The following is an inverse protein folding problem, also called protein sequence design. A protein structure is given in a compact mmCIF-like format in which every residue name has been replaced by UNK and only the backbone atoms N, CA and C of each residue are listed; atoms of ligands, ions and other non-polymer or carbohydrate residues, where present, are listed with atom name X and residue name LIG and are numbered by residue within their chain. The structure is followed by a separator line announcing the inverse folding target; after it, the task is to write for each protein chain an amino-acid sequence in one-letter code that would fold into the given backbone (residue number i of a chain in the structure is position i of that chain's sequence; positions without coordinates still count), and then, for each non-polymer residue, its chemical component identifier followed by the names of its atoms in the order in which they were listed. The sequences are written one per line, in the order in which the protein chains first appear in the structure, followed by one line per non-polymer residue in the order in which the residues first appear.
data_IF_959650288711
#
_entry.id   IF_959650288711
#
_cell.length_a   1.000
_cell.length_b   1.000
_cell.length_c   1.000
_cell.angle_alpha   90.00
_cell.angle_beta   90.00
_cell.angle_gamma   90.00
#
_symmetry.space_group_name_H-M   'P 1'
#
loop_
_entity.id
_entity.type
_entity.pdbx_description
1 polymer ?
#
# COMPACT_ATOMS: atom_id res chain seq x y z
N UNK A 1 52.44 9.00 69.85
CA UNK A 1 51.12 8.30 69.81
C UNK A 1 49.68 8.80 68.49
N UNK A 2 50.17 8.05 67.66
CA UNK A 2 49.51 8.13 66.29
C UNK A 2 48.05 8.45 66.61
N UNK A 3 47.10 9.02 65.81
CA UNK A 3 46.53 7.92 64.76
C UNK A 3 46.84 9.11 63.48
N UNK A 4 46.45 7.78 62.20
CA UNK A 4 46.04 8.72 61.21
C UNK A 4 45.15 8.83 60.11
N UNK A 5 45.04 9.97 58.87
CA UNK A 5 43.56 9.52 58.23
C UNK A 5 44.24 9.96 56.82
N UNK A 6 43.77 8.71 56.44
CA UNK A 6 43.96 8.41 54.70
C UNK A 6 43.19 9.16 54.09
N UNK A 7 43.55 10.34 52.98
CA UNK A 7 42.83 10.92 52.21
C UNK A 7 43.00 10.15 51.08
N UNK A 8 42.36 8.52 50.71
CA UNK A 8 41.48 7.75 49.93
C UNK A 8 40.86 9.17 49.12
N UNK A 9 41.20 9.76 48.21
CA UNK A 9 40.34 10.44 46.91
C UNK A 9 39.98 9.58 46.30
N UNK A 10 38.51 8.82 46.16
CA UNK A 10 38.38 8.53 45.03
C UNK A 10 38.13 9.03 43.79
N UNK A 11 38.67 8.54 42.31
CA UNK A 11 37.71 8.66 40.99
C UNK A 11 37.24 9.90 40.38
N UNK A 12 37.88 9.88 39.22
CA UNK A 12 36.85 9.73 38.33
C UNK A 12 37.09 10.42 37.14
N UNK A 13 37.78 9.35 36.30
CA UNK A 13 37.99 9.58 34.77
C UNK A 13 37.06 10.31 34.19
N UNK A 14 37.41 11.35 33.29
CA UNK A 14 36.18 12.61 32.90
C UNK A 14 35.76 11.79 31.64
N UNK A 15 35.13 10.52 31.37
CA UNK A 15 34.22 10.49 30.55
C UNK A 15 33.42 11.69 29.65
N UNK A 16 33.86 12.37 28.97
CA UNK A 16 33.23 13.50 28.52
C UNK A 16 32.02 13.09 28.16
N UNK A 17 30.71 14.03 28.61
CA UNK A 17 29.25 14.01 28.83
C UNK A 17 29.11 13.75 27.26
N UNK A 18 29.11 14.67 26.87
CA UNK A 18 29.16 14.89 25.47
C UNK A 18 29.35 13.51 24.48
N UNK A 19 30.24 12.91 24.74
CA UNK A 19 30.37 11.47 23.76
C UNK A 19 29.55 10.98 24.11
N UNK A 20 29.51 10.69 25.62
CA UNK A 20 27.86 9.95 26.04
C UNK A 20 26.83 10.07 25.74
N UNK A 21 26.53 11.16 25.31
CA UNK A 21 25.44 11.74 25.06
C UNK A 21 25.19 11.60 23.10
N UNK A 22 26.25 11.58 22.87
CA UNK A 22 26.22 11.34 21.16
C UNK A 22 26.13 10.58 20.82
N UNK A 23 26.68 9.17 21.69
CA UNK A 23 26.38 7.77 21.46
C UNK A 23 25.14 7.05 21.64
N UNK A 24 24.68 7.63 22.48
CA UNK A 24 22.88 7.61 23.27
C UNK A 24 22.49 7.97 22.21
N UNK A 25 22.30 9.12 21.72
CA UNK A 25 21.69 9.65 20.67
C UNK A 25 21.56 9.07 19.20
N UNK A 26 22.68 8.35 18.90
CA UNK A 26 22.82 7.44 17.26
C UNK A 26 22.22 6.67 17.79
N UNK A 27 22.82 5.95 18.88
CA UNK A 27 21.97 4.86 19.38
C UNK A 27 20.63 4.82 19.14
N UNK A 28 20.13 5.62 19.69
CA UNK A 28 18.67 6.08 19.41
C UNK A 28 18.11 5.97 18.13
N UNK A 29 19.21 6.65 17.10
CA UNK A 29 18.34 6.35 15.88
C UNK A 29 18.66 5.39 14.85
N UNK A 30 19.66 4.44 15.52
CA UNK A 30 19.90 3.05 14.51
C UNK A 30 19.00 2.34 15.66
N UNK A 31 18.11 2.71 16.59
CA UNK A 31 17.37 1.06 17.24
C UNK A 31 15.96 1.50 16.08
N UNK A 32 15.40 3.17 16.22
CA UNK A 32 14.19 3.79 16.05
C UNK A 32 14.63 3.62 14.14
N UNK A 33 15.87 3.73 13.83
CA UNK A 33 15.79 3.04 12.08
C UNK A 33 15.15 1.37 12.07
N UNK A 34 16.38 1.05 12.90
CA UNK A 34 16.02 -0.98 12.74
C UNK A 34 14.33 -1.10 12.67
N UNK A 35 13.99 -0.49 14.51
CA UNK A 35 12.57 -0.61 14.51
C UNK A 35 11.74 -0.12 13.37
N UNK A 36 12.11 1.02 12.56
CA UNK A 36 10.83 1.78 11.66
C UNK A 36 11.02 0.68 10.44
N UNK A 37 12.30 0.18 10.51
CA UNK A 37 12.79 -0.68 9.01
C UNK A 37 12.00 -1.99 9.12
N UNK A 38 11.84 -2.40 10.58
CA UNK A 38 11.06 -4.18 10.98
C UNK A 38 9.91 -3.75 10.80
N UNK A 39 8.53 -2.52 11.02
CA UNK A 39 7.78 -2.70 11.45
C UNK A 39 7.12 -2.03 9.70
N UNK A 40 8.22 -1.54 9.05
CA UNK A 40 7.20 -1.04 7.46
C UNK A 40 7.01 -2.43 7.00
N UNK A 41 5.32 -2.25 6.65
CA UNK A 41 4.21 -3.26 5.84
C UNK A 41 5.51 -3.55 4.51
N UNK A 42 5.62 -4.51 4.29
CA UNK A 42 6.78 -5.17 3.56
C UNK A 42 5.62 -4.67 1.72
N UNK A 43 5.54 -3.71 1.41
CA UNK A 43 5.52 -2.67 0.50
C UNK A 43 6.45 -3.40 -0.66
N UNK A 44 5.73 -4.03 -1.50
CA UNK A 44 6.35 -5.51 -2.15
C UNK A 44 7.14 -4.52 -3.23
N UNK A 45 8.27 -4.38 -3.00
CA UNK A 45 8.89 -3.70 -4.39
C UNK A 45 8.93 -4.70 -5.32
N UNK A 46 7.97 -4.46 -6.70
CA UNK A 46 7.63 -5.11 -7.68
C UNK A 46 9.22 -4.92 -8.50
N UNK A 47 10.24 -4.95 -8.45
CA UNK A 47 11.60 -5.27 -8.87
C UNK A 47 12.00 -6.12 -8.16
N UNK A 48 11.24 -6.80 -6.83
CA UNK A 48 11.73 -7.83 -5.94
C UNK A 48 11.39 -9.27 -6.30
N UNK A 49 10.41 -8.91 -6.43
CA UNK A 49 9.42 -10.21 -6.92
C UNK A 49 8.66 -10.41 -8.40
N UNK A 50 9.67 -11.12 -9.65
CA UNK A 50 9.17 -10.94 -11.11
C UNK A 50 7.62 -11.36 -11.19
N UNK A 51 7.53 -12.36 -10.43
CA UNK A 51 5.19 -12.41 -10.57
C UNK A 51 4.42 -11.86 -9.85
N UNK A 52 4.92 -10.51 -8.80
CA UNK A 52 4.00 -9.66 -8.22
C UNK A 52 3.94 -8.30 -9.49
N UNK A 53 5.09 -8.17 -10.45
CA UNK A 53 5.41 -7.32 -11.72
C UNK A 53 4.39 -8.21 -12.81
N UNK A 54 4.17 -9.05 -13.15
CA UNK A 54 3.65 -9.90 -13.89
C UNK A 54 1.91 -9.88 -13.60
N UNK A 55 1.60 -9.89 -12.25
CA UNK A 55 0.07 -9.78 -11.58
C UNK A 55 0.02 -8.35 -11.94
N UNK A 56 0.29 -7.37 -11.53
CA UNK A 56 0.17 -6.05 -12.10
C UNK A 56 -0.03 -5.94 -13.63
N UNK A 57 0.90 -5.99 -14.41
CA UNK A 57 1.09 -6.24 -15.89
C UNK A 57 -0.27 -6.97 -16.35
N UNK A 58 -0.76 -8.12 -15.49
CA UNK A 58 -2.34 -8.70 -16.41
C UNK A 58 -3.42 -7.74 -15.61
N UNK A 59 -3.18 -6.98 -14.69
CA UNK A 59 -4.35 -6.36 -14.14
C UNK A 59 -3.88 -4.84 -15.45
N UNK A 60 -3.22 -4.61 -15.29
CA UNK A 60 -2.88 -3.01 -16.25
C UNK A 60 -3.40 -3.28 -17.41
N UNK A 61 -3.13 -4.34 -18.18
CA UNK A 61 -3.46 -4.95 -19.75
C UNK A 61 -5.17 -5.68 -19.87
N UNK A 62 -5.39 -6.47 -18.86
CA UNK A 62 -6.60 -6.99 -18.60
C UNK A 62 -7.53 -5.63 -19.53
N UNK A 63 -8.50 -6.42 -20.82
CA UNK A 63 -9.65 -6.07 -21.08
C UNK A 63 -10.40 -5.32 -20.19
N UNK A 64 -11.06 -3.80 -20.48
CA UNK A 64 -12.11 -3.17 -19.97
C UNK A 64 -13.47 -3.24 -20.32
N UNK A 65 -14.24 -2.58 -20.31
CA UNK A 65 -15.62 -2.41 -20.56
C UNK A 65 -16.03 -1.75 -21.35
N UNK A 66 -14.85 -0.17 -21.13
CA UNK A 66 -15.30 1.05 -22.38
C UNK A 66 -13.69 1.46 -22.75
N UNK A 67 -12.68 0.66 -22.59
CA UNK A 67 -11.35 0.60 -23.00
C UNK A 67 -10.92 -0.24 -22.97
N UNK A 68 -9.51 -0.10 -23.99
CA UNK A 68 -8.91 -1.45 -24.23
C UNK A 68 -8.35 -2.13 -22.92
N UNK A 69 -7.98 -1.52 -22.26
CA UNK A 69 -7.10 -2.00 -21.19
C UNK A 69 -7.52 -1.13 -19.53
N UNK A 70 -7.89 -1.72 -18.35
CA UNK A 70 -8.55 -1.58 -17.08
C UNK A 70 -7.38 -0.29 -16.93
N UNK A 71 -6.07 -0.26 -17.60
CA UNK A 71 -5.41 1.22 -16.90
C UNK A 71 -5.96 2.50 -18.22
N UNK A 72 -6.11 2.20 -18.86
CA UNK A 72 -6.63 3.16 -19.79
C UNK A 72 -7.57 3.81 -19.42
N UNK A 73 -8.94 2.45 -19.01
CA UNK A 73 -10.23 3.03 -18.17
C UNK A 73 -10.17 3.81 -17.29
N UNK A 74 -9.32 3.69 -16.27
CA UNK A 74 -9.18 4.39 -15.34
C UNK A 74 -8.50 5.58 -15.71
N UNK A 75 -7.27 5.34 -16.27
CA UNK A 75 -6.58 6.76 -16.79
C UNK A 75 -7.92 7.64 -16.99
N UNK A 76 -8.76 7.69 -18.20
CA UNK A 76 -9.36 8.34 -19.00
C UNK A 76 -11.03 8.58 -18.08
N UNK A 77 -11.51 7.74 -16.94
CA UNK A 77 -12.23 8.31 -15.94
C UNK A 77 -11.57 9.23 -14.99
N UNK A 78 -10.47 9.23 -14.72
CA UNK A 78 -9.44 10.43 -13.94
C UNK A 78 -9.30 11.40 -14.71
N UNK A 79 -9.33 11.68 -15.60
CA UNK A 79 -8.97 12.59 -16.49
C UNK A 79 -10.24 13.15 -17.18
N UNK A 80 -11.17 12.37 -16.77
CA UNK A 80 -12.86 12.59 -17.01
C UNK A 80 -13.31 13.68 -15.69
N UNK A 81 -12.71 12.97 -14.74
CA UNK A 81 -13.38 14.50 -13.50
C UNK A 81 -12.35 15.52 -13.56
N UNK A 82 -11.25 14.97 -13.66
CA UNK A 82 -10.01 16.85 -13.95
C UNK A 82 -10.89 17.10 -15.02
N UNK A 83 -11.11 17.16 -16.01
CA UNK A 83 -11.81 18.32 -17.14
C UNK A 83 -13.08 18.69 -16.55
N UNK A 84 -13.71 18.08 -15.61
CA UNK A 84 -14.99 18.54 -15.17
C UNK A 84 -14.92 19.62 -14.12
N UNK A 85 -13.56 19.74 -13.44
CA UNK A 85 -13.43 20.82 -12.47
C UNK A 85 -13.02 20.31 -11.07
N UNK A 86 -13.33 18.83 -10.62
CA UNK A 86 -13.40 18.13 -9.79
C UNK A 86 -11.57 17.81 -9.35
N UNK A 87 -11.40 18.24 -7.88
CA UNK A 87 -10.03 17.88 -7.37
C UNK A 87 -9.99 16.27 -7.49
N UNK A 88 -9.00 15.53 -8.12
CA UNK A 88 -9.02 14.45 -8.33
C UNK A 88 -7.32 13.62 -7.90
N UNK A 89 -7.21 12.31 -7.35
CA UNK A 89 -5.42 12.27 -7.50
C UNK A 89 -6.08 10.64 -7.56
N UNK A 90 -4.93 9.95 -8.28
CA UNK A 90 -4.58 8.35 -8.82
C UNK A 90 -3.59 8.50 -7.76
N UNK A 91 -3.84 6.90 -6.54
CA UNK A 91 -2.54 6.57 -5.61
C UNK A 91 -1.61 5.92 -6.35
N UNK A 92 -0.72 5.20 -6.26
CA UNK A 92 0.33 4.49 -6.81
C UNK A 92 -0.34 3.07 -6.78
N UNK A 93 -0.40 2.30 -8.42
CA UNK A 93 -0.49 0.69 -8.16
C UNK A 93 0.57 0.08 -7.37
N UNK A 94 -0.36 -0.75 -6.39
CA UNK A 94 0.77 -1.95 -5.72
C UNK A 94 0.16 -3.01 -5.49
N UNK A 95 0.95 -4.42 -5.30
CA UNK A 95 0.52 -5.22 -5.13
C UNK A 95 0.82 -6.02 -3.98
N UNK A 96 0.11 -7.10 -3.67
CA UNK A 96 -0.18 -7.53 -2.92
C UNK A 96 0.03 -9.36 -3.03
N UNK A 97 0.75 -9.89 -2.45
CA UNK A 97 1.16 -10.97 -3.13
C UNK A 97 0.14 -11.93 -1.27
N UNK A 98 -1.09 -12.76 -1.69
CA UNK A 98 -1.96 -13.40 -0.57
C UNK A 98 -1.47 -14.94 -0.63
N UNK A 99 -1.43 -15.91 -1.62
CA UNK A 99 -0.93 -16.92 -1.57
C UNK A 99 -0.73 -17.25 -2.61
N UNK A 100 0.72 -18.25 -2.72
CA UNK A 100 1.50 -19.29 -4.22
C UNK A 100 1.46 -18.37 -5.32
N UNK A 101 0.28 -18.21 -6.05
CA UNK A 101 0.81 -17.55 -7.20
C UNK A 101 -0.94 -16.53 -7.35
N UNK A 102 -1.18 -16.16 -6.21
CA UNK A 102 -2.31 -15.14 -5.76
C UNK A 102 -1.70 -14.15 -5.59
N UNK A 103 -2.35 -13.14 -5.84
CA UNK A 103 -1.87 -11.85 -5.60
C UNK A 103 -3.06 -11.01 -6.01
N UNK A 104 -2.92 -9.82 -5.04
CA UNK A 104 -4.14 -8.87 -5.22
C UNK A 104 -3.57 -7.60 -5.50
N UNK A 105 -4.11 -6.89 -6.53
CA UNK A 105 -3.52 -5.53 -7.08
C UNK A 105 -5.04 -4.65 -6.79
N UNK A 106 -3.73 -3.27 -6.57
CA UNK A 106 -4.71 -2.22 -6.03
C UNK A 106 -4.44 -0.80 -6.18
N UNK A 107 -5.12 -0.18 -6.50
CA UNK A 107 -5.09 1.74 -6.50
C UNK A 107 -5.67 2.16 -6.38
N UNK A 108 -6.04 3.44 -5.11
CA UNK A 108 -7.05 4.17 -4.85
C UNK A 108 -7.16 5.61 -5.58
N UNK A 109 -8.44 6.02 -6.18
CA UNK A 109 -8.69 6.99 -5.79
C UNK A 109 -9.57 7.70 -5.74
N UNK A 110 -8.72 9.12 -5.01
CA UNK A 110 -9.24 10.00 -4.03
C UNK A 110 -10.59 11.04 -5.04
N UNK A 111 -11.18 11.74 -4.87
CA UNK A 111 -12.18 12.36 -5.50
C UNK A 111 -12.90 13.58 -4.79
N UNK A 112 -12.62 14.64 -5.63
CA UNK A 112 -13.54 15.89 -4.39
C UNK A 112 -15.13 15.49 -4.66
N UNK A 113 -15.99 15.51 -3.66
CA UNK A 113 -17.38 15.33 -3.32
C UNK A 113 -17.90 16.83 -3.21
N UNK A 114 -18.36 17.53 -3.42
CA UNK A 114 -19.39 18.57 -3.06
C UNK A 114 -20.36 18.16 -2.77
N UNK A 115 -20.71 17.32 -1.63
CA UNK A 115 -22.25 17.20 -0.98
C UNK A 115 -22.03 17.76 0.52
N UNK A 116 -23.65 18.97 0.06
CA UNK A 116 -23.67 19.36 1.80
C UNK A 116 -23.06 20.75 1.69
N UNK A 117 -22.40 21.34 0.79
CA UNK A 117 -21.55 22.80 1.14
C UNK A 117 -20.22 22.56 1.36
N UNK A 118 -19.69 21.70 1.32
CA UNK A 118 -17.97 21.90 1.66
C UNK A 118 -17.45 20.82 1.22
N UNK A 119 -16.04 20.83 1.21
CA UNK A 119 -15.65 20.14 0.79
C UNK A 119 -14.75 18.89 1.35
N UNK A 120 -15.36 17.61 0.68
CA UNK A 120 -15.31 16.38 1.18
C UNK A 120 -14.35 15.50 -0.04
N UNK A 121 -13.22 15.20 0.91
CA UNK A 121 -12.91 13.60 0.09
C UNK A 121 -13.37 12.57 0.39
N UNK A 122 -13.69 11.56 -1.24
CA UNK A 122 -13.74 10.16 -0.98
C UNK A 122 -12.99 9.24 -1.53
N UNK A 123 -12.27 8.40 -0.68
CA UNK A 123 -11.38 7.27 -1.79
C UNK A 123 -12.04 6.10 -2.15
N UNK A 124 -11.43 5.91 -3.05
CA UNK A 124 -11.62 4.58 -3.79
C UNK A 124 -11.21 3.69 -4.15
N UNK A 125 -11.00 2.61 -3.74
CA UNK A 125 -10.30 1.13 -3.49
C UNK A 125 -10.67 0.31 -5.21
N UNK A 126 -10.25 0.12 -5.91
CA UNK A 126 -9.68 -0.61 -6.50
C UNK A 126 -9.15 -1.89 -6.81
N UNK A 127 -9.91 -2.88 -6.96
CA UNK A 127 -8.94 -3.88 -5.76
C UNK A 127 -9.85 -5.13 -6.90
N UNK A 128 -8.17 -5.64 -7.71
CA UNK A 128 -8.67 -6.97 -8.19
C UNK A 128 -7.52 -8.03 -7.81
N UNK A 129 -8.38 -9.56 -7.23
CA UNK A 129 -7.82 -10.55 -7.47
C UNK A 129 -6.94 -11.32 -8.61
N UNK A 130 -5.64 -11.65 -8.50
CA UNK A 130 -5.12 -11.94 -9.91
C UNK A 130 -4.17 -13.84 -9.62
N UNK A 131 -4.54 -14.66 -10.37
CA UNK A 131 -4.16 -16.12 -9.89
C UNK A 131 -3.20 -15.89 -11.31
N UNK A 132 -2.03 -16.18 -11.16
CA UNK A 132 -1.32 -16.25 -12.10
C UNK A 132 -1.24 -17.36 -12.79
N UNK A 133 -1.47 -18.32 -12.06
CA UNK A 133 -1.28 -19.85 -12.90
C UNK A 133 -2.91 -20.09 -13.88
N UNK A 134 -3.99 -19.17 -13.77
CA UNK A 134 -5.06 -19.59 -14.55
C UNK A 134 -4.77 -18.16 -15.78
N UNK A 135 -3.89 -17.32 -15.17
CA UNK A 135 -4.01 -15.79 -16.51
C UNK A 135 -5.46 -15.16 -15.40
N UNK A 136 -6.07 -15.31 -14.80
CA UNK A 136 -7.43 -14.48 -14.45
C UNK A 136 -7.50 -13.64 -13.39
N UNK A 137 -7.99 -12.17 -13.83
CA UNK A 137 -8.32 -11.51 -12.95
C UNK A 137 -9.51 -11.33 -12.69
N UNK A 138 -10.32 -11.10 -11.40
CA UNK A 138 -11.23 -10.87 -10.53
C UNK A 138 -11.64 -10.08 -10.07
N UNK A 139 -12.68 -9.27 -10.41
CA UNK A 139 -12.62 -7.96 -9.36
C UNK A 139 -13.23 -7.92 -7.84
N UNK A 140 -12.13 -7.82 -6.91
CA UNK A 140 -13.03 -7.17 -5.66
C UNK A 140 -13.08 -6.17 -4.68
N UNK A 141 -13.63 -5.34 -5.79
CA UNK A 141 -14.36 -4.39 -5.16
C UNK A 141 -15.57 -3.63 -6.28
N UNK A 142 -16.61 -3.12 -5.65
CA UNK A 142 -17.28 -2.30 -6.81
C UNK A 142 -17.09 -1.60 -8.26
N UNK A 143 -15.90 -0.67 -7.47
CA UNK A 143 -15.45 0.14 -8.48
C UNK A 143 -14.21 -0.31 -9.49
N UNK A 144 -13.86 -1.84 -9.24
CA UNK A 144 -13.19 -2.45 -9.97
C UNK A 144 -14.22 -3.45 -11.11
N UNK A 145 -14.77 -3.76 -10.08
CA UNK A 145 -16.06 -4.23 -11.09
C UNK A 145 -16.76 -3.85 -12.43
N UNK A 146 -16.90 -2.24 -11.81
CA UNK A 146 -17.31 -1.44 -12.89
C UNK A 146 -17.00 -1.17 -14.05
N UNK A 147 -15.33 -1.48 -14.06
CA UNK A 147 -14.34 -1.11 -15.17
C UNK A 147 -14.14 -2.58 -16.16
N UNK A 148 -14.56 -3.71 -15.30
CA UNK A 148 -14.27 -5.14 -16.19
C UNK A 148 -15.85 -5.09 -17.31
N UNK A 149 -15.27 -5.86 -18.13
CA UNK A 149 -16.50 -6.67 -18.90
C UNK A 149 -17.31 -7.69 -18.55
N UNK A 150 -18.72 -7.10 -18.65
CA UNK A 150 -19.75 -8.37 -18.22
C UNK A 150 -19.44 -9.37 -18.03
N UNK A 151 -19.89 -10.23 -16.80
CA UNK A 151 -19.46 -11.55 -17.08
C UNK A 151 -18.04 -12.29 -15.98
N UNK A 152 -17.13 -10.85 -16.10
CA UNK A 152 -16.13 -11.30 -15.30
C UNK A 152 -15.65 -11.03 -13.95
N UNK A 153 -16.80 -10.60 -13.38
CA UNK A 153 -17.15 -11.05 -11.88
C UNK A 153 -17.20 -12.33 -11.61
N UNK A 154 -15.99 -12.32 -10.46
CA UNK A 154 -16.71 -13.84 -9.70
C UNK A 154 -17.74 -14.26 -9.16
N UNK A 155 -17.86 -15.40 -8.57
CA UNK A 155 -19.19 -16.38 -8.55
C UNK A 155 -19.57 -15.43 -6.86
N UNK A 156 -19.03 -14.53 -6.38
CA UNK A 156 -19.18 -13.87 -5.44
C UNK A 156 -19.96 -12.89 -5.07
N UNK A 157 -20.52 -12.26 -6.29
CA UNK A 157 -21.46 -11.14 -6.06
C UNK A 157 -22.87 -10.95 -6.93
N UNK A 158 -22.59 -12.57 -7.77
CA UNK A 158 -24.22 -12.67 -8.75
C UNK A 158 -24.96 -13.64 -7.32
N UNK A 159 -25.66 -13.23 -6.33
CA UNK A 159 -26.98 -14.05 -6.07
C UNK A 159 -27.62 -14.89 -6.81
N UNK A 160 -26.70 -15.66 -7.14
CA UNK A 160 -27.53 -16.81 -7.90
C UNK A 160 -27.88 -18.07 -6.76
N UNK A 161 -29.41 -17.66 -6.09
CA UNK A 161 -30.49 -19.07 -5.64
C UNK A 161 -29.70 -20.36 -6.20
N UNK A 162 -29.92 -21.46 -5.67
CA UNK A 162 -29.86 -22.51 -6.63
C UNK A 162 -31.36 -22.42 -7.20
N UNK A 163 -31.37 -22.37 -8.97
CA UNK A 163 -32.58 -23.08 -9.67
C UNK A 163 -32.66 -24.33 -8.94
N UNK A 164 -33.78 -24.68 -7.94
CA UNK A 164 -34.03 -25.45 -7.79
C UNK A 164 -35.10 -25.97 -8.67
N UNK A 165 -35.27 -27.27 -9.33
CA UNK A 165 -36.19 -27.92 -9.91
C UNK A 165 -37.84 -28.03 -9.74
#
# INVERSE_FOLDING_TARGET
MQPEHSDATQAAGSFSTSKVLHYLAVGLLVLGGLAYWVMKPPTANPMADPRAAEAMALVQTHRAKQAPTLRQALTERVQGMAARGKGVRMGEWTVEKKRDDLYVVKVFVREEGSQGGGLRWFERDYEWQVDLTKQSVVPMSMPAEDLMPPGAAGPLLRGGGPAGL
#
